data_IF_143077940529
#
_entry.id   IF_143077940529
#
_cell.length_a   1.000
_cell.length_b   1.000
_cell.length_c   1.000
_cell.angle_alpha   90.00
_cell.angle_beta   90.00
_cell.angle_gamma   90.00
#
_symmetry.space_group_name_H-M   'P 1'
#
loop_
_entity.id
_entity.type
_entity.pdbx_description
1 polymer ?
#
# COMPACT_ATOMS: atom_id res chain seq x y z
N UNK A 1 -47.74 -7.26 -39.42
CA UNK A 1 -47.20 -7.01 -38.34
C UNK A 1 -46.31 -8.48 -37.80
N UNK A 2 -45.32 -8.48 -38.33
CA UNK A 2 -43.99 -9.48 -37.48
C UNK A 2 -43.11 -8.98 -38.43
N UNK A 3 -42.22 -7.93 -37.20
CA UNK A 3 -41.91 -8.82 -36.13
C UNK A 3 -40.50 -8.85 -36.20
N UNK A 4 -39.46 -8.16 -35.70
CA UNK A 4 -38.40 -8.04 -35.64
C UNK A 4 -37.52 -9.09 -36.23
N UNK A 5 -36.49 -9.18 -37.62
CA UNK A 5 -35.87 -10.07 -37.88
C UNK A 5 -34.53 -10.37 -36.83
N UNK A 6 -34.45 -11.11 -35.78
CA UNK A 6 -33.53 -11.46 -35.24
C UNK A 6 -31.89 -11.06 -35.63
N UNK A 7 -30.93 -10.79 -35.33
CA UNK A 7 -29.72 -10.43 -35.99
C UNK A 7 -29.30 -11.54 -36.79
N UNK A 8 -29.39 -10.85 -38.19
CA UNK A 8 -28.42 -11.90 -39.57
C UNK A 8 -27.12 -11.71 -39.25
N UNK A 9 -26.59 -13.10 -38.85
CA UNK A 9 -25.26 -13.02 -38.85
C UNK A 9 -24.86 -13.08 -40.57
N UNK A 10 -24.78 -11.82 -40.97
CA UNK A 10 -24.00 -11.84 -41.97
C UNK A 10 -22.48 -11.89 -42.18
N UNK A 11 -21.57 -12.78 -42.58
CA UNK A 11 -20.26 -12.95 -42.49
C UNK A 11 -19.90 -11.42 -43.34
N UNK A 12 -18.87 -10.87 -42.61
CA UNK A 12 -18.18 -10.47 -43.44
C UNK A 12 -17.47 -9.94 -44.59
N UNK A 13 -17.94 -9.59 -45.25
CA UNK A 13 -17.19 -9.43 -46.40
C UNK A 13 -16.10 -9.70 -46.64
N UNK A 14 -14.93 -10.11 -47.70
CA UNK A 14 -13.18 -10.17 -47.90
C UNK A 14 -12.87 -8.16 -47.37
N UNK A 15 -13.99 -7.95 -48.07
CA UNK A 15 -13.65 -5.93 -48.06
C UNK A 15 -13.71 -5.72 -46.64
N UNK A 16 -14.86 -6.71 -45.55
CA UNK A 16 -15.31 -5.64 -44.15
C UNK A 16 -13.71 -6.35 -43.32
N UNK A 17 -13.71 -7.47 -43.87
CA UNK A 17 -12.64 -8.27 -43.17
C UNK A 17 -11.26 -7.10 -43.48
N UNK A 18 -10.71 -7.17 -44.07
CA UNK A 18 -9.46 -6.53 -44.75
C UNK A 18 -9.92 -5.01 -44.07
N UNK A 19 -10.87 -3.89 -44.46
CA UNK A 19 -11.07 -2.86 -43.27
C UNK A 19 -11.00 -2.57 -42.01
N UNK A 20 -11.28 -3.65 -41.40
CA UNK A 20 -11.09 -4.47 -39.69
C UNK A 20 -9.90 -4.78 -39.50
N UNK A 21 -9.19 -5.34 -40.40
CA UNK A 21 -7.90 -5.74 -40.54
C UNK A 21 -6.94 -4.37 -40.07
N UNK A 22 -6.95 -3.48 -41.03
CA UNK A 22 -6.26 -2.40 -41.23
C UNK A 22 -6.40 -1.58 -40.33
N UNK A 23 -8.22 -1.22 -39.63
CA UNK A 23 -8.12 -0.81 -38.59
C UNK A 23 -7.76 -1.04 -37.04
N UNK A 24 -7.51 -2.69 -37.18
CA UNK A 24 -6.60 -2.62 -35.99
C UNK A 24 -5.38 -2.90 -35.73
N UNK A 25 -4.80 -3.04 -36.72
CA UNK A 25 -3.17 -2.36 -37.25
C UNK A 25 -2.86 -0.82 -36.96
N UNK A 26 -4.06 -0.09 -37.40
CA UNK A 26 -3.86 1.35 -36.98
C UNK A 26 -4.27 1.65 -35.73
N UNK A 27 -5.38 1.24 -35.01
CA UNK A 27 -4.51 0.99 -33.93
C UNK A 27 -4.00 0.57 -32.60
N UNK A 28 -3.47 -0.53 -32.90
CA UNK A 28 -2.09 -0.90 -32.47
C UNK A 28 -0.92 0.17 -32.69
N UNK A 29 -1.09 0.30 -34.10
CA UNK A 29 0.28 1.17 -34.12
C UNK A 29 0.11 2.94 -33.65
N UNK A 30 -1.08 3.30 -33.14
CA UNK A 30 -1.36 4.18 -32.28
C UNK A 30 -1.17 4.11 -30.77
N UNK A 31 -1.54 2.91 -30.28
CA UNK A 31 -1.51 2.76 -28.92
C UNK A 31 0.30 2.52 -28.82
N UNK A 32 1.38 2.09 -29.45
CA UNK A 32 2.25 1.95 -29.28
C UNK A 32 3.40 3.01 -29.53
N UNK A 33 2.90 4.18 -30.44
CA UNK A 33 3.13 5.83 -30.38
C UNK A 33 2.77 6.30 -29.02
N UNK A 34 1.82 5.72 -28.12
CA UNK A 34 1.51 6.61 -27.21
C UNK A 34 2.03 6.32 -25.79
N UNK A 35 2.89 4.99 -25.74
CA UNK A 35 3.44 4.08 -25.01
C UNK A 35 4.64 5.01 -24.79
N UNK A 36 5.20 5.82 -24.36
CA UNK A 36 6.41 5.92 -24.11
C UNK A 36 7.39 4.59 -23.55
N UNK A 37 8.22 4.10 -23.85
CA UNK A 37 8.70 3.04 -23.78
C UNK A 37 10.28 3.33 -22.95
N UNK A 38 9.62 4.14 -21.66
CA UNK A 38 10.56 4.50 -20.89
C UNK A 38 10.38 4.06 -19.19
N UNK A 39 10.25 2.95 -19.37
CA UNK A 39 10.24 1.90 -17.39
C UNK A 39 11.00 2.40 -16.71
N UNK A 40 12.49 3.08 -17.09
CA UNK A 40 13.38 3.24 -16.63
C UNK A 40 13.16 4.71 -15.58
N UNK A 41 12.46 6.11 -16.83
CA UNK A 41 12.36 7.04 -15.83
C UNK A 41 10.73 6.89 -15.52
N UNK A 42 10.17 5.95 -15.62
CA UNK A 42 8.88 5.71 -14.92
C UNK A 42 8.99 5.11 -13.33
N UNK A 43 10.01 4.01 -13.31
CA UNK A 43 10.76 3.57 -12.31
C UNK A 43 11.53 4.48 -11.22
N UNK A 44 11.99 5.81 -11.61
CA UNK A 44 12.77 6.34 -11.41
C UNK A 44 11.64 7.59 -10.77
N UNK A 45 10.66 8.46 -11.31
CA UNK A 45 9.74 9.13 -11.05
C UNK A 45 8.63 8.50 -9.65
N UNK A 46 8.52 7.32 -9.78
CA UNK A 46 7.94 6.46 -9.14
C UNK A 46 8.66 6.41 -7.33
N UNK A 47 10.27 6.17 -7.35
CA UNK A 47 10.97 6.29 -6.64
C UNK A 47 11.36 7.50 -6.05
N UNK A 48 11.47 8.40 -6.47
CA UNK A 48 11.59 9.58 -6.25
C UNK A 48 10.68 10.30 -5.75
N UNK A 49 9.55 9.83 -5.96
CA UNK A 49 8.45 10.68 -5.28
C UNK A 49 8.39 10.21 -3.64
N UNK A 50 8.45 11.73 -3.13
CA UNK A 50 8.51 11.77 -1.60
C UNK A 50 7.07 11.22 -1.07
N UNK A 51 5.77 10.68 -1.34
CA UNK A 51 5.06 9.73 -1.07
C UNK A 51 5.18 8.44 -0.97
N UNK A 52 5.97 7.99 -1.89
CA UNK A 52 6.63 6.19 -2.00
C UNK A 52 7.69 6.17 -0.53
N UNK A 53 8.48 7.21 -0.16
CA UNK A 53 8.62 6.71 1.68
C UNK A 53 7.25 6.38 2.13
N UNK A 54 7.10 5.27 2.56
CA UNK A 54 6.74 4.80 3.41
C UNK A 54 6.96 5.56 4.76
N UNK A 55 6.14 6.62 5.44
CA UNK A 55 6.40 7.54 6.22
C UNK A 55 6.12 6.07 7.51
N UNK A 56 5.87 4.98 7.55
CA UNK A 56 5.22 4.03 8.46
C UNK A 56 6.44 4.04 9.86
N UNK A 57 6.20 4.09 10.73
CA UNK A 57 7.50 3.90 11.87
C UNK A 57 7.71 2.36 11.48
N UNK A 58 8.95 2.45 11.07
CA UNK A 58 9.85 1.35 10.91
C UNK A 58 9.89 0.94 12.16
N UNK A 59 10.11 -0.29 12.65
CA UNK A 59 10.04 -1.20 14.54
C UNK A 59 11.86 -0.91 14.53
N UNK A 60 12.79 -0.74 13.43
CA UNK A 60 14.21 -0.60 13.56
C UNK A 60 14.38 0.81 13.58
N UNK A 61 13.71 1.73 13.21
CA UNK A 61 14.05 3.05 13.51
C UNK A 61 14.04 4.00 14.58
N UNK A 62 14.94 4.92 14.90
CA UNK A 62 14.73 5.56 16.68
C UNK A 62 13.24 6.40 16.03
N UNK A 63 13.14 6.92 17.49
CA UNK A 63 12.42 8.29 17.52
C UNK A 63 12.56 9.31 16.91
N UNK A 64 13.80 9.92 16.06
CA UNK A 64 14.01 10.69 15.67
C UNK A 64 14.19 10.79 14.43
N UNK A 65 14.38 9.50 13.66
CA UNK A 65 13.75 8.68 12.40
C UNK A 65 12.46 8.91 11.73
N UNK A 66 12.19 8.46 12.80
CA UNK A 66 10.32 8.22 12.12
C UNK A 66 9.82 10.31 11.96
N UNK A 67 9.11 10.20 10.29
CA UNK A 67 9.12 11.33 10.47
C UNK A 67 7.32 11.56 10.20
N UNK A 68 6.26 10.14 11.08
CA UNK A 68 5.80 10.38 11.16
C UNK A 68 5.21 10.95 12.38
N UNK A 69 4.00 12.08 12.61
CA UNK A 69 3.36 13.19 13.97
C UNK A 69 3.00 11.97 14.72
N UNK A 70 2.15 10.98 14.21
CA UNK A 70 1.80 10.23 15.14
C UNK A 70 2.21 8.39 14.99
N UNK A 71 2.44 7.86 15.84
CA UNK A 71 3.11 6.46 16.36
C UNK A 71 1.94 5.47 16.80
N UNK A 72 1.87 4.22 15.95
CA UNK A 72 0.84 3.49 16.29
C UNK A 72 1.12 2.42 16.71
N UNK A 73 0.83 1.21 17.08
CA UNK A 73 1.07 -0.14 17.50
C UNK A 73 0.10 -0.68 18.06
N UNK A 74 -0.65 -2.26 17.36
CA UNK A 74 -1.87 -2.86 17.58
C UNK A 74 -1.33 -3.86 18.08
N UNK A 75 -1.89 -4.53 19.48
CA UNK A 75 -1.52 -5.63 19.69
C UNK A 75 -2.92 -6.39 18.86
N UNK A 76 -1.95 -7.51 18.07
CA UNK A 76 -2.66 -8.74 17.06
C UNK A 76 -3.46 -9.81 18.22
N UNK A 77 -3.24 -9.59 19.29
CA UNK A 77 -3.62 -10.99 20.21
C UNK A 77 -5.31 -10.22 20.45
N UNK A 78 -5.22 -8.71 21.09
CA UNK A 78 -6.23 -8.00 21.67
C UNK A 78 -6.81 -6.89 20.38
N UNK A 79 -6.43 -7.11 19.98
CA UNK A 79 -6.99 -5.85 18.79
C UNK A 79 -7.09 -4.21 19.44
N UNK A 80 -5.70 -4.43 20.37
CA UNK A 80 -5.95 -2.82 21.01
C UNK A 80 -4.69 -2.08 20.09
N UNK A 81 -5.12 -0.99 19.55
CA UNK A 81 -4.20 0.31 19.03
C UNK A 81 -4.01 0.91 20.13
N UNK A 82 -2.40 1.05 20.56
CA UNK A 82 -2.17 2.15 21.26
C UNK A 82 -1.64 3.32 20.21
N UNK A 83 -1.42 4.80 20.29
CA UNK A 83 -1.40 5.70 19.65
C UNK A 83 -0.55 7.01 20.89
N UNK A 84 0.08 7.08 20.20
CA UNK A 84 1.09 8.39 21.10
C UNK A 84 1.43 9.48 20.07
N UNK A 85 1.41 10.41 20.40
CA UNK A 85 1.91 11.78 19.40
C UNK A 85 3.94 11.68 19.59
N UNK A 86 4.58 11.76 18.48
CA UNK A 86 5.67 11.55 18.21
C UNK A 86 6.68 12.50 19.05
N UNK A 87 6.33 13.29 19.39
CA UNK A 87 7.00 14.41 20.54
C UNK A 87 6.58 14.25 21.67
N UNK A 88 5.28 13.54 22.32
CA UNK A 88 5.24 12.86 23.34
C UNK A 88 6.07 12.09 23.59
N UNK A 89 6.67 11.12 22.74
CA UNK A 89 7.09 9.75 22.77
C UNK A 89 8.52 10.50 23.43
N UNK A 90 9.17 11.00 21.75
CA UNK A 90 9.86 12.04 22.47
C UNK A 90 10.57 12.53 24.22
N UNK A 91 9.58 13.16 24.29
CA UNK A 91 9.81 13.49 25.83
C UNK A 91 9.59 12.28 27.10
N UNK A 92 8.97 11.09 26.78
CA UNK A 92 8.59 10.29 27.42
C UNK A 92 10.13 9.11 27.51
N UNK A 93 10.65 8.61 26.47
CA UNK A 93 11.40 8.16 25.90
C UNK A 93 12.62 8.88 25.19
N UNK A 94 14.00 8.27 25.57
CA UNK A 94 15.13 8.79 24.53
C UNK A 94 15.12 8.78 23.16
N UNK A 95 15.51 9.52 22.91
CA UNK A 95 15.07 10.26 21.32
C UNK A 95 15.76 9.22 20.44
N UNK A 96 17.42 8.55 21.26
CA UNK A 96 17.25 7.55 20.26
C UNK A 96 17.04 5.99 20.32
N UNK A 97 16.03 6.21 21.10
CA UNK A 97 15.37 5.17 21.55
C UNK A 97 14.45 4.27 20.30
N UNK A 98 14.51 2.86 19.71
CA UNK A 98 14.26 2.47 18.91
C UNK A 98 12.62 2.25 18.77
N UNK A 99 11.61 2.78 17.90
CA UNK A 99 10.07 2.45 17.83
C UNK A 99 9.51 1.20 18.26
N UNK A 100 10.74 -0.15 18.23
CA UNK A 100 10.08 -1.10 18.21
C UNK A 100 9.90 -1.59 19.96
N UNK A 101 11.10 -0.93 20.94
CA UNK A 101 11.36 -1.14 22.33
C UNK A 101 9.94 -0.14 22.69
N UNK A 102 9.91 1.56 22.64
CA UNK A 102 9.02 2.21 22.85
C UNK A 102 7.26 1.77 22.37
N UNK A 103 7.32 1.27 21.34
CA UNK A 103 5.91 0.34 21.39
C UNK A 103 6.03 -0.74 22.12
N UNK A 104 6.95 -2.21 22.46
CA UNK A 104 6.52 -3.01 23.26
C UNK A 104 6.27 -2.25 24.75
N UNK A 105 6.99 -1.25 25.35
CA UNK A 105 6.40 -0.38 26.77
C UNK A 105 4.60 0.05 26.18
N UNK A 106 4.70 0.65 25.50
CA UNK A 106 3.22 1.25 25.17
C UNK A 106 2.28 -0.25 25.29
N UNK A 107 2.19 -1.26 24.23
CA UNK A 107 1.63 -2.40 24.57
C UNK A 107 1.72 -2.88 25.94
N UNK A 108 3.01 -2.84 26.77
CA UNK A 108 3.15 -3.39 27.89
C UNK A 108 1.98 -2.75 29.60
N UNK A 109 1.91 -1.37 28.76
CA UNK A 109 1.57 -0.65 30.24
C UNK A 109 -0.08 -0.41 29.12
N UNK A 110 -0.97 -0.34 28.60
CA UNK A 110 -1.99 -0.44 27.41
C UNK A 110 -2.74 -2.05 27.27
N UNK A 111 -1.95 -2.76 27.38
CA UNK A 111 -2.77 -4.29 27.36
C UNK A 111 -3.62 -4.98 28.01
N UNK A 112 -4.89 -4.50 28.16
CA UNK A 112 -6.00 -5.36 28.98
C UNK A 112 -5.67 -7.04 28.95
N UNK A 113 -5.72 -7.59 28.21
CA UNK A 113 -5.69 -9.30 28.17
C UNK A 113 -4.41 -9.56 28.34
N UNK A 114 -3.61 -9.23 29.73
CA UNK A 114 -2.30 -9.76 30.21
C UNK A 114 -2.67 -10.62 31.45
N UNK A 115 -3.78 -11.78 30.90
CA UNK A 115 -4.13 -12.77 32.17
C UNK A 115 -2.69 -14.24 31.91
N UNK A 116 -1.86 -13.78 31.35
CA UNK A 116 -0.49 -14.49 31.60
C UNK A 116 0.95 -14.62 31.36
N UNK A 117 2.00 -15.10 31.70
CA UNK A 117 3.25 -14.64 31.88
C UNK A 117 3.67 -14.68 29.99
N UNK A 118 4.36 -13.41 30.14
CA UNK A 118 5.15 -12.78 28.91
C UNK A 118 5.74 -13.71 28.12
N UNK A 119 6.40 -15.16 28.20
CA UNK A 119 6.63 -16.29 27.89
C UNK A 119 5.50 -17.20 27.09
N UNK A 120 4.23 -17.30 27.61
CA UNK A 120 3.26 -18.12 27.11
C UNK A 120 2.24 -17.33 26.98
N UNK A 121 1.95 -16.09 27.32
CA UNK A 121 0.92 -14.99 26.41
C UNK A 121 1.07 -13.76 26.29
N UNK A 122 2.30 -12.98 25.65
CA UNK A 122 2.56 -12.13 25.57
C UNK A 122 2.09 -11.10 24.74
N UNK A 123 1.64 -9.98 24.54
CA UNK A 123 0.77 -9.05 23.47
C UNK A 123 1.91 -9.00 22.07
N UNK A 124 1.24 -9.40 21.09
CA UNK A 124 1.75 -9.29 19.49
C UNK A 124 2.10 -8.02 18.97
N UNK A 125 3.19 -7.18 18.83
CA UNK A 125 3.18 -6.06 18.09
C UNK A 125 3.07 -6.14 16.76
N UNK A 126 1.91 -5.22 16.17
CA UNK A 126 2.03 -4.74 14.84
C UNK A 126 2.01 -3.81 14.79
N UNK A 127 3.55 -3.42 13.65
CA UNK A 127 3.93 -2.10 13.81
C UNK A 127 3.56 -1.24 12.52
N UNK A 128 2.45 -1.41 11.85
CA UNK A 128 1.71 -1.07 10.71
C UNK A 128 1.47 0.32 10.65
#
# INVERSE_FOLDING_TARGET
MAGRRCAEWRFPTAKQQKAEETARRLAEAQRRRVSVDDDEAWWASVLADPRAETNRPDARRTLAEIGSSELKVECLKCFRVVRIARDDAMTRFDVGSLWKEVAMRLLADGCMSRTGRHEKDGCWPDFR
#
